data_IF_252102173261
#
_entry.id   IF_252102173261
#
_cell.length_a   1.000
_cell.length_b   1.000
_cell.length_c   1.000
_cell.angle_alpha   90.00
_cell.angle_beta   90.00
_cell.angle_gamma   90.00
#
_symmetry.space_group_name_H-M   'P 1'
#
loop_
_entity.id
_entity.type
_entity.pdbx_description
1 polymer ?
#
# COMPACT_ATOMS: atom_id res chain seq x y z
N UNK A 1 -0.43 22.45 10.81
CA UNK A 1 0.48 20.86 10.86
C UNK A 1 -0.36 20.97 11.84
N UNK A 2 -0.85 19.14 11.12
CA UNK A 2 -1.78 18.36 11.65
C UNK A 2 -0.83 17.44 12.08
N UNK A 3 -1.11 17.35 13.34
CA UNK A 3 -0.05 16.55 14.54
C UNK A 3 0.34 14.54 13.88
N UNK A 4 1.37 14.73 13.46
CA UNK A 4 2.08 13.44 12.95
C UNK A 4 1.68 12.03 13.67
N UNK A 5 1.63 12.01 14.75
CA UNK A 5 2.19 11.29 15.85
C UNK A 5 0.64 10.51 16.55
N UNK A 6 -0.63 10.90 15.83
CA UNK A 6 -1.87 10.44 16.52
C UNK A 6 -2.20 9.40 15.70
N UNK A 7 -2.17 8.17 16.24
CA UNK A 7 -2.40 6.97 15.70
C UNK A 7 -3.80 6.80 15.11
N UNK A 8 -3.57 6.18 13.51
CA UNK A 8 -4.35 5.48 12.93
C UNK A 8 -5.54 4.88 13.70
N UNK A 9 -7.12 5.45 13.93
CA UNK A 9 -7.84 4.67 14.39
C UNK A 9 -9.39 5.29 14.03
N UNK A 10 -10.29 4.33 14.40
CA UNK A 10 -11.84 4.60 13.93
C UNK A 10 -12.34 3.85 12.74
N UNK A 11 -12.87 4.29 12.16
CA UNK A 11 -13.46 3.20 10.83
C UNK A 11 -12.75 4.53 9.42
N UNK A 12 -12.00 3.62 8.64
CA UNK A 12 -11.86 3.83 7.07
C UNK A 12 -12.75 3.45 5.79
N UNK A 13 -12.13 4.18 4.82
CA UNK A 13 -12.69 3.64 4.06
C UNK A 13 -11.90 3.29 2.67
N UNK A 14 -12.11 1.89 1.72
CA UNK A 14 -11.40 1.52 1.04
C UNK A 14 -11.16 2.66 -0.50
N UNK A 15 -9.93 3.24 -1.03
CA UNK A 15 -10.33 4.58 -1.99
C UNK A 15 -10.36 3.97 -3.49
N UNK A 16 -11.42 4.41 -4.01
CA UNK A 16 -11.23 3.68 -5.58
C UNK A 16 -11.16 5.12 -6.50
N UNK A 17 -11.28 4.90 -7.59
CA UNK A 17 -10.88 5.92 -8.23
C UNK A 17 -12.33 6.36 -8.50
N UNK A 18 -13.13 5.65 -8.86
CA UNK A 18 -14.40 6.35 -9.19
C UNK A 18 -15.41 7.28 -7.66
N UNK A 19 -14.51 6.81 -6.27
CA UNK A 19 -14.92 8.28 -5.25
C UNK A 19 -14.12 9.21 -5.46
N UNK A 20 -12.96 9.54 -6.39
CA UNK A 20 -12.17 10.51 -6.39
C UNK A 20 -12.74 12.01 -6.71
N UNK A 21 -13.68 11.74 -7.46
CA UNK A 21 -14.65 13.44 -7.94
C UNK A 21 -15.34 13.63 -6.98
N UNK A 22 -15.84 12.73 -6.21
CA UNK A 22 -16.82 12.92 -4.97
C UNK A 22 -15.94 13.79 -3.70
N UNK A 23 -14.57 12.86 -3.33
CA UNK A 23 -14.04 13.15 -2.60
C UNK A 23 -13.09 14.46 -2.39
N UNK A 24 -12.43 14.94 -3.89
CA UNK A 24 -11.83 15.96 -3.68
C UNK A 24 -12.34 17.27 -3.22
N UNK A 25 -13.87 17.57 -3.08
CA UNK A 25 -14.46 18.41 -2.12
C UNK A 25 -14.15 18.57 -0.76
N UNK A 26 -14.38 17.46 -0.09
CA UNK A 26 -14.71 17.31 1.25
C UNK A 26 -14.68 15.39 1.38
N UNK A 27 -13.91 15.11 2.15
CA UNK A 27 -14.15 13.83 2.94
C UNK A 27 -15.05 13.57 3.73
N UNK A 28 -16.32 12.73 4.14
CA UNK A 28 -16.89 13.05 5.07
C UNK A 28 -16.33 12.36 6.66
N UNK A 29 -16.62 12.88 7.26
CA UNK A 29 -16.23 13.41 9.04
C UNK A 29 -15.91 12.20 9.56
N UNK A 30 -16.99 10.68 9.00
CA UNK A 30 -17.01 9.23 9.99
C UNK A 30 -15.96 9.10 9.08
N UNK A 31 -15.09 9.14 8.58
CA UNK A 31 -13.76 8.58 7.00
C UNK A 31 -12.68 9.00 7.81
N UNK A 32 -11.94 8.22 8.98
CA UNK A 32 -11.02 8.65 9.73
C UNK A 32 -9.80 8.57 8.90
N UNK A 33 -9.78 7.24 8.31
CA UNK A 33 -8.66 7.15 7.31
C UNK A 33 -9.12 6.37 5.87
N UNK A 34 -8.34 6.59 4.82
CA UNK A 34 -8.60 6.22 3.49
C UNK A 34 -7.41 4.73 3.08
N UNK A 35 -7.88 3.66 3.16
CA UNK A 35 -7.18 2.82 2.09
C UNK A 35 -6.93 2.79 0.51
N UNK A 36 -5.65 2.45 0.21
CA UNK A 36 -5.48 2.38 -1.32
C UNK A 36 -4.66 1.60 -1.21
N UNK A 37 -4.81 0.42 -2.74
CA UNK A 37 -3.55 -0.44 -3.44
C UNK A 37 -2.73 0.84 -4.34
N UNK A 38 -1.02 0.63 -3.35
CA UNK A 38 -0.03 1.09 -3.99
C UNK A 38 0.17 1.07 -5.20
N UNK A 39 0.02 -0.02 -5.68
CA UNK A 39 0.22 -0.13 -6.95
C UNK A 39 -0.14 0.44 -8.07
N UNK A 40 -1.81 0.43 -7.56
CA UNK A 40 -2.76 1.30 -8.64
C UNK A 40 -2.19 2.75 -8.84
N UNK A 41 -1.47 3.49 -7.96
CA UNK A 41 -1.20 4.65 -7.72
C UNK A 41 0.19 5.14 -8.28
N UNK A 42 0.94 4.20 -8.27
CA UNK A 42 2.11 4.67 -8.68
C UNK A 42 2.18 5.48 -10.13
N UNK A 43 2.74 6.10 -10.14
CA UNK A 43 2.80 7.21 -11.50
C UNK A 43 1.78 7.10 -12.39
N UNK A 44 0.64 7.56 -11.50
CA UNK A 44 -0.55 8.40 -11.83
C UNK A 44 -0.56 9.66 -11.61
N UNK A 45 -0.44 10.18 -12.62
CA UNK A 45 -0.57 11.47 -12.87
C UNK A 45 -2.31 12.07 -12.94
N UNK A 46 -1.92 13.35 -13.94
CA UNK A 46 -3.25 14.36 -14.45
C UNK A 46 -4.24 14.27 -13.34
N UNK A 47 -5.21 14.48 -13.95
CA UNK A 47 -6.39 15.02 -12.79
C UNK A 47 -6.30 13.62 -11.88
N UNK A 48 -6.46 12.92 -11.84
CA UNK A 48 -6.48 11.50 -11.08
C UNK A 48 -5.31 11.64 -9.90
N UNK A 49 -4.14 12.21 -10.11
CA UNK A 49 -3.27 12.58 -9.60
C UNK A 49 -3.58 13.74 -8.76
N UNK A 50 -4.01 14.67 -8.91
CA UNK A 50 -4.24 15.89 -8.94
C UNK A 50 -5.16 15.76 -7.28
N UNK A 51 -6.46 14.60 -7.90
CA UNK A 51 -7.89 14.34 -7.02
C UNK A 51 -6.71 13.70 -5.96
N UNK A 52 -6.32 12.71 -6.22
CA UNK A 52 -5.75 11.79 -5.32
C UNK A 52 -4.97 12.92 -3.84
N UNK A 53 -4.21 13.83 -4.40
CA UNK A 53 -3.44 14.91 -3.21
C UNK A 53 -4.14 15.51 -2.76
N UNK A 54 -5.60 15.84 -3.18
CA UNK A 54 -6.38 16.40 -2.72
C UNK A 54 -7.69 16.03 -1.57
N UNK A 55 -7.81 14.66 -1.92
CA UNK A 55 -8.11 13.58 -0.72
C UNK A 55 -6.69 13.37 0.39
N UNK A 56 -5.62 13.21 0.15
CA UNK A 56 -4.06 13.14 0.72
C UNK A 56 -4.27 14.14 1.94
N UNK A 57 -4.74 15.53 1.71
CA UNK A 57 -4.22 16.79 2.38
C UNK A 57 -5.73 16.70 3.62
N UNK A 58 -7.23 16.11 3.42
CA UNK A 58 -8.04 16.25 4.01
C UNK A 58 -8.21 15.25 5.17
N UNK A 59 -7.39 13.52 4.36
CA UNK A 59 -7.97 12.61 5.45
C UNK A 59 -6.23 11.64 5.26
N UNK A 60 -5.93 11.13 6.41
CA UNK A 60 -4.68 10.48 6.68
C UNK A 60 -5.15 8.91 5.15
N UNK A 61 -3.94 8.51 4.59
CA UNK A 61 -3.76 7.36 3.55
C UNK A 61 -2.86 6.88 4.24
N UNK A 62 -3.62 4.89 4.38
CA UNK A 62 -2.59 3.96 4.17
C UNK A 62 -2.61 3.53 3.06
N UNK A 63 -1.06 2.83 3.09
CA UNK A 63 -0.55 1.56 1.22
C UNK A 63 -0.97 0.28 1.99
N UNK A 64 -1.87 -0.70 0.77
CA UNK A 64 -2.18 -1.74 0.89
C UNK A 64 -1.38 -2.29 -0.11
N UNK A 65 -0.46 -3.54 0.02
CA UNK A 65 0.65 -4.05 -1.52
C UNK A 65 -0.52 -4.82 -2.05
N UNK A 66 -0.30 -5.15 -2.79
CA UNK A 66 -1.11 -6.40 -4.15
C UNK A 66 -0.08 -7.85 -4.36
N UNK A 67 1.27 -7.05 -4.90
CA UNK A 67 2.11 -7.77 -5.38
C UNK A 67 3.56 -7.71 -4.79
N UNK A 68 3.82 -7.54 -3.69
CA UNK A 68 5.67 -7.43 -3.13
C UNK A 68 5.98 -9.45 -3.45
N UNK A 69 5.21 -10.06 -3.24
CA UNK A 69 5.59 -11.61 -3.53
C UNK A 69 6.61 -11.99 -2.17
N UNK A 70 5.90 -11.70 -0.94
CA UNK A 70 6.90 -11.88 0.67
C UNK A 70 6.82 -13.17 0.55
N UNK A 71 6.22 -14.23 0.10
CA UNK A 71 6.01 -15.79 -0.08
C UNK A 71 6.90 -15.97 -1.42
N UNK A 72 7.15 -15.19 -2.43
CA UNK A 72 8.46 -15.80 -3.55
C UNK A 72 9.51 -16.23 -2.80
N UNK A 73 10.15 -17.30 -4.08
CA UNK A 73 10.98 -17.09 -4.22
C UNK A 73 12.04 -16.70 -5.09
N UNK A 74 11.48 -16.20 -6.06
CA UNK A 74 12.28 -14.99 -6.89
C UNK A 74 13.09 -13.92 -6.20
N UNK A 75 14.05 -13.25 -6.05
CA UNK A 75 14.21 -11.87 -5.53
C UNK A 75 13.19 -10.80 -5.94
N UNK A 76 13.16 -10.08 -4.40
CA UNK A 76 12.26 -8.68 -4.25
C UNK A 76 12.73 -8.00 -5.57
N UNK A 77 11.79 -6.98 -6.42
CA UNK A 77 11.53 -6.29 -7.22
C UNK A 77 12.21 -4.95 -6.63
N UNK A 78 13.44 -4.52 -6.68
CA UNK A 78 13.88 -3.60 -6.15
C UNK A 78 13.20 -2.07 -6.51
N UNK A 79 13.53 -2.74 -7.71
CA UNK A 79 13.34 -1.40 -8.66
C UNK A 79 11.59 -0.70 -8.42
N UNK A 80 10.81 -1.40 -7.96
CA UNK A 80 9.69 -1.50 -7.68
C UNK A 80 9.35 -1.14 -5.74
N UNK A 81 10.26 -1.80 -5.03
CA UNK A 81 10.58 -1.62 -3.97
C UNK A 81 10.82 0.26 -3.61
N UNK A 82 11.60 0.95 -4.47
CA UNK A 82 12.04 2.31 -4.68
C UNK A 82 10.68 3.32 -4.93
N UNK A 83 10.29 2.76 -6.68
CA UNK A 83 9.13 3.75 -6.46
C UNK A 83 7.75 3.39 -5.35
N UNK A 84 7.71 2.29 -4.53
CA UNK A 84 6.75 2.35 -3.23
C UNK A 84 7.33 3.17 -2.07
N UNK A 85 8.38 3.21 -1.75
CA UNK A 85 8.95 4.07 -0.90
C UNK A 85 9.06 5.39 -1.35
N UNK A 86 9.35 5.68 -2.77
CA UNK A 86 8.62 7.57 -3.27
C UNK A 86 7.62 7.51 -2.52
N UNK A 87 6.56 6.56 -2.79
CA UNK A 87 5.14 6.96 -3.32
C UNK A 87 4.67 7.22 -1.40
N UNK A 88 5.30 6.25 -0.63
CA UNK A 88 4.92 6.31 0.92
C UNK A 88 5.32 7.67 0.88
N UNK A 89 6.79 8.24 0.91
CA UNK A 89 7.11 9.47 1.25
C UNK A 89 6.09 10.07 0.72
N UNK A 90 5.93 10.29 -0.35
CA UNK A 90 5.39 11.46 -1.24
C UNK A 90 3.46 11.59 -0.89
N UNK A 91 2.79 10.45 0.38
CA UNK A 91 1.92 10.90 0.56
C UNK A 91 2.09 10.78 2.30
N UNK A 92 3.29 10.44 2.31
CA UNK A 92 2.97 10.53 3.88
C UNK A 92 2.56 9.22 4.70
N UNK A 93 2.26 8.13 4.00
CA UNK A 93 1.74 6.70 4.29
C UNK A 93 2.02 6.66 5.46
N UNK A 94 1.23 6.41 6.60
CA UNK A 94 1.39 5.91 8.05
C UNK A 94 2.02 4.50 8.88
N UNK A 95 1.15 3.99 7.35
CA UNK A 95 1.40 2.38 7.71
C UNK A 95 0.94 1.79 6.00
N UNK A 96 1.67 0.72 5.90
CA UNK A 96 1.75 -0.09 4.94
C UNK A 96 1.67 -1.71 5.24
N UNK A 97 0.68 -2.42 4.70
CA UNK A 97 0.62 -3.80 4.85
C UNK A 97 0.32 -4.13 3.32
N UNK A 98 0.91 -5.95 3.28
CA UNK A 98 0.70 -6.41 2.25
C UNK A 98 0.50 -7.41 2.52
N UNK A 99 0.54 -8.91 1.69
CA UNK A 99 0.05 -10.15 1.52
C UNK A 99 1.20 -11.12 2.38
N UNK A 100 0.83 -11.93 3.55
CA UNK A 100 2.02 -13.14 3.49
C UNK A 100 1.79 -14.51 2.21
N UNK A 101 2.24 -14.14 0.94
CA UNK A 101 1.61 -15.11 0.22
C UNK A 101 2.62 -15.27 -1.18
N UNK A 102 2.50 -16.01 -1.85
CA UNK A 102 3.53 -16.19 -2.90
C UNK A 102 2.40 -15.70 -4.30
N UNK A 103 2.61 -14.80 -5.16
CA UNK A 103 1.67 -14.26 -6.23
C UNK A 103 2.78 -13.99 -6.94
N UNK A 104 4.12 -14.30 -7.18
CA UNK A 104 4.54 -14.06 -8.60
C UNK A 104 5.64 -15.13 -8.63
N UNK A 105 6.36 -15.36 -9.86
CA UNK A 105 7.37 -16.30 -10.43
C UNK A 105 8.33 -15.94 -12.15
N UNK A 106 8.47 -16.74 -12.45
CA UNK A 106 8.40 -16.14 -13.94
C UNK A 106 7.63 -14.71 -14.43
N UNK A 107 6.83 -14.76 -13.95
CA UNK A 107 5.38 -13.44 -13.78
C UNK A 107 4.82 -13.06 -12.55
N UNK A 108 3.15 -12.22 -12.66
CA UNK A 108 2.68 -12.27 -12.01
C UNK A 108 1.68 -13.10 -12.11
N UNK A 109 1.16 -13.98 -10.70
CA UNK A 109 0.75 -15.07 -10.63
C UNK A 109 -1.12 -14.15 -10.68
N UNK A 110 -1.45 -12.79 -10.13
CA UNK A 110 -2.94 -12.17 -10.27
C UNK A 110 -3.59 -12.98 -8.89
N UNK A 111 -2.89 -14.19 -7.99
CA UNK A 111 -3.48 -15.04 -6.99
C UNK A 111 -2.36 -15.02 -5.69
N UNK A 112 -3.37 -14.85 -4.61
CA UNK A 112 -2.35 -15.11 -3.30
C UNK A 112 -2.42 -16.52 -3.07
N UNK A 113 -1.40 -17.32 -3.50
CA UNK A 113 -1.64 -18.69 -3.24
C UNK A 113 -0.46 -18.68 -1.83
N UNK A 114 -1.40 -19.83 -1.07
CA UNK A 114 -0.59 -20.06 0.38
C UNK A 114 0.93 -20.46 0.32
N UNK A 115 1.13 -19.85 1.64
CA UNK A 115 2.51 -20.55 2.07
C UNK A 115 2.52 -21.89 3.15
N UNK A 116 2.96 -23.09 2.54
CA UNK A 116 3.62 -24.09 3.58
C UNK A 116 3.53 -23.38 5.23
N UNK A 117 3.03 -23.76 6.48
CA UNK A 117 3.17 -23.45 7.35
C UNK A 117 3.82 -24.38 8.39
N UNK A 118 5.31 -23.76 8.22
CA UNK A 118 6.53 -24.67 8.50
C UNK A 118 7.57 -23.36 8.29
N UNK A 119 8.58 -24.16 9.98
CA UNK A 119 10.01 -23.08 10.00
C UNK A 119 10.35 -22.56 8.99
N UNK A 120 10.77 -23.48 7.95
CA UNK A 120 11.71 -22.94 6.91
C UNK A 120 10.48 -21.36 6.48
N UNK A 121 9.13 -21.17 5.77
CA UNK A 121 8.77 -20.72 5.37
C UNK A 121 8.54 -19.08 6.08
N UNK A 122 8.53 -19.66 7.61
CA UNK A 122 8.66 -18.49 8.31
C UNK A 122 9.65 -17.45 8.58
N UNK A 123 11.30 -18.53 8.76
CA UNK A 123 12.12 -17.70 8.53
C UNK A 123 12.51 -16.77 6.91
N UNK A 124 12.02 -17.63 5.95
CA UNK A 124 12.16 -16.97 4.56
C UNK A 124 11.41 -15.77 4.76
N UNK A 125 10.10 -15.93 5.17
CA UNK A 125 9.68 -14.14 4.78
C UNK A 125 9.90 -13.30 5.76
N UNK A 126 9.98 -13.32 6.86
CA UNK A 126 10.51 -13.19 8.32
C UNK A 126 11.91 -11.95 7.55
N UNK A 127 12.75 -13.09 6.46
CA UNK A 127 13.96 -12.77 5.96
C UNK A 127 13.66 -11.42 4.73
N UNK A 128 12.29 -11.36 4.00
CA UNK A 128 12.18 -10.80 2.93
C UNK A 128 11.32 -9.64 3.73
N UNK A 129 10.83 -9.65 4.29
CA UNK A 129 9.92 -8.61 5.45
C UNK A 129 11.29 -7.70 5.53
N UNK A 130 12.50 -7.90 6.36
CA UNK A 130 13.44 -7.29 7.03
C UNK A 130 13.92 -6.49 5.57
N UNK A 131 14.01 -6.99 4.59
CA UNK A 131 14.99 -6.48 3.73
C UNK A 131 13.43 -5.52 2.77
N UNK A 132 12.68 -5.65 2.63
CA UNK A 132 11.24 -4.90 2.38
C UNK A 132 11.59 -3.25 3.37
N UNK A 133 11.20 -3.80 4.62
CA UNK A 133 11.62 -2.48 5.68
C UNK A 133 12.95 -1.67 5.41
N UNK A 134 14.32 -2.66 5.15
CA UNK A 134 15.24 -1.70 5.09
C UNK A 134 15.32 -0.33 3.67
#
# INVERSE_FOLDING_TARGET
>A
MKDDSSPIGGAGLGLRRDHLAELAGAVPDPIRFMELASENWIGVGGRSGERLQEVARQVPLIGHGLSLNLGGWTPLDTGFLEQLRRFIESFHLRLYGDHLSYCADEGQLYALLPLPFTEEAVRHVAGRIRQVQD
#
